data_IF_297936915404
#
_entry.id   IF_297936915404
#
_cell.length_a   1.000
_cell.length_b   1.000
_cell.length_c   1.000
_cell.angle_alpha   90.00
_cell.angle_beta   90.00
_cell.angle_gamma   90.00
#
_symmetry.space_group_name_H-M   'P 1'
#
loop_
_entity.id
_entity.type
_entity.pdbx_description
1 polymer ?
#
# COMPACT_ATOMS: atom_id res chain seq x y z
N UNK A 1 23.84 -9.18 16.82
CA UNK A 1 23.42 -8.43 15.61
C UNK A 1 22.39 -9.51 14.93
N UNK A 2 20.74 -8.71 15.32
CA UNK A 2 19.82 -10.16 14.53
C UNK A 2 20.33 -10.41 13.31
N UNK A 3 19.86 -11.91 13.17
CA UNK A 3 20.09 -12.75 11.92
C UNK A 3 18.58 -12.30 10.78
N UNK A 4 19.09 -11.89 9.82
CA UNK A 4 18.62 -11.21 8.33
C UNK A 4 17.76 -12.70 8.30
N UNK A 5 16.95 -12.60 7.93
CA UNK A 5 15.88 -13.51 7.43
C UNK A 5 15.12 -13.08 6.11
N UNK A 6 15.39 -13.72 4.71
CA UNK A 6 14.52 -13.83 3.61
C UNK A 6 13.10 -14.05 4.21
N UNK A 7 12.48 -13.09 3.55
CA UNK A 7 10.81 -12.72 3.67
C UNK A 7 10.57 -12.41 2.97
N UNK A 8 9.06 -12.70 1.97
CA UNK A 8 8.69 -11.72 1.48
C UNK A 8 7.74 -10.42 1.68
N UNK A 9 8.04 -9.72 1.31
CA UNK A 9 7.48 -8.44 1.31
C UNK A 9 6.51 -7.54 0.52
N UNK A 10 5.25 -7.11 0.88
CA UNK A 10 4.75 -6.53 -0.63
C UNK A 10 4.76 -4.86 0.28
N UNK A 11 5.31 -4.10 -0.48
CA UNK A 11 5.82 -2.43 -0.03
C UNK A 11 3.91 -2.06 -0.28
N UNK A 12 2.99 -1.57 0.82
CA UNK A 12 2.00 -0.84 0.25
C UNK A 12 2.34 0.96 0.78
N UNK A 13 2.40 2.04 -0.42
CA UNK A 13 2.73 3.28 0.02
C UNK A 13 2.28 3.87 -1.45
N UNK A 14 2.76 5.25 -1.33
CA UNK A 14 2.50 6.51 -2.29
C UNK A 14 3.14 5.43 -3.84
N UNK A 15 2.55 5.84 -4.88
CA UNK A 15 3.07 5.55 -6.08
C UNK A 15 4.31 6.66 -6.37
N UNK A 16 5.11 6.15 -7.56
CA UNK A 16 6.38 6.87 -7.95
C UNK A 16 5.84 7.77 -8.88
N UNK A 17 4.77 8.99 -8.31
CA UNK A 17 4.12 10.33 -9.13
C UNK A 17 3.52 11.03 -7.92
N UNK A 18 3.63 12.14 -8.44
CA UNK A 18 2.56 13.23 -7.27
C UNK A 18 1.21 13.15 -7.16
N UNK A 19 0.80 13.05 -6.31
CA UNK A 19 -0.37 12.65 -5.54
C UNK A 19 -1.24 14.43 -5.73
N UNK A 20 -2.45 14.37 -6.09
CA UNK A 20 -3.09 15.35 -6.34
C UNK A 20 -3.51 15.78 -4.76
N UNK A 21 -4.00 17.33 -5.55
CA UNK A 21 -4.57 17.62 -3.81
C UNK A 21 -5.86 17.32 -4.09
N UNK A 22 -6.18 17.22 -2.20
CA UNK A 22 -7.70 16.43 -2.23
C UNK A 22 -7.54 16.41 -0.79
N UNK A 23 -9.24 16.12 -0.04
CA UNK A 23 -9.11 15.91 1.17
C UNK A 23 -8.86 14.09 1.25
N UNK A 24 -8.39 14.54 2.52
CA UNK A 24 -7.27 13.06 2.78
C UNK A 24 -7.51 11.81 2.90
N UNK A 25 -8.96 11.37 3.13
CA UNK A 25 -9.69 10.44 2.66
C UNK A 25 -10.10 10.23 1.29
N UNK A 26 -10.50 11.23 0.91
CA UNK A 26 -10.55 10.59 -0.73
C UNK A 26 -9.22 10.25 -1.29
N UNK A 27 -8.11 10.82 -1.11
CA UNK A 27 -7.14 10.66 -2.10
C UNK A 27 -6.41 8.70 -1.41
N UNK A 28 -6.62 8.62 -0.21
CA UNK A 28 -6.22 7.55 0.52
C UNK A 28 -6.81 6.49 -0.43
N UNK A 29 -8.60 6.39 -0.46
CA UNK A 29 -9.12 5.78 -1.20
C UNK A 29 -8.69 5.68 -2.51
N UNK A 30 -9.27 6.76 -3.30
CA UNK A 30 -8.14 6.63 -4.51
C UNK A 30 -7.03 5.83 -4.94
N UNK A 31 -6.14 6.13 -3.75
CA UNK A 31 -4.82 5.40 -4.24
C UNK A 31 -4.62 4.07 -3.46
N UNK A 32 -5.75 3.53 -2.82
CA UNK A 32 -5.62 2.13 -2.37
C UNK A 32 -5.03 2.19 -1.20
N UNK A 33 -4.59 3.61 -0.08
CA UNK A 33 -4.56 3.43 1.23
C UNK A 33 -5.47 3.75 1.91
N UNK A 34 -6.69 3.10 1.70
CA UNK A 34 -7.57 2.91 2.95
C UNK A 34 -7.70 1.60 3.26
N UNK A 35 -8.59 0.87 4.11
CA UNK A 35 -8.27 -0.30 4.62
C UNK A 35 -9.06 -1.52 3.95
N UNK A 36 -10.14 -0.88 2.95
CA UNK A 36 -10.40 -1.85 2.05
C UNK A 36 -9.20 -2.13 1.06
N UNK A 37 -8.39 -0.94 0.17
CA UNK A 37 -7.85 -0.48 -0.90
C UNK A 37 -6.31 -1.80 -0.40
N UNK A 38 -6.04 -1.98 1.13
CA UNK A 38 -4.74 -2.41 1.59
C UNK A 38 -5.26 -3.86 1.41
N UNK A 39 -6.32 -3.97 1.58
CA UNK A 39 -6.73 -5.22 1.77
C UNK A 39 -7.04 -6.49 0.64
N UNK A 40 -7.15 -5.65 -0.44
CA UNK A 40 -7.18 -5.78 -1.95
C UNK A 40 -6.19 -5.77 -2.48
N UNK A 41 -4.96 -5.19 -2.48
CA UNK A 41 -3.19 -5.05 -2.45
C UNK A 41 -2.95 -6.37 -1.93
N UNK A 42 -3.66 -6.85 -0.98
CA UNK A 42 -2.80 -8.01 0.08
C UNK A 42 -3.06 -9.76 -0.26
N UNK A 43 -4.58 -9.20 -1.02
CA UNK A 43 -5.13 -10.49 -1.63
C UNK A 43 -5.00 -10.65 -3.28
N UNK A 44 -4.83 -9.54 -3.95
CA UNK A 44 -4.05 -9.51 -5.12
C UNK A 44 -2.64 -10.23 -5.04
N UNK A 45 -1.86 -9.44 -3.69
CA UNK A 45 -0.50 -10.67 -3.90
C UNK A 45 -0.36 -11.90 -3.61
N UNK A 46 -1.51 -12.64 -2.89
CA UNK A 46 -1.51 -13.93 -2.58
C UNK A 46 -1.53 -15.01 -3.42
N UNK A 47 -2.60 -14.42 -4.39
CA UNK A 47 -3.06 -14.91 -5.48
C UNK A 47 -2.24 -15.21 -6.88
#
# INVERSE_FOLDING_TARGET
MAKRRLAPVLNIGLPDLFVPQGEQDEMRSELGLDAAGIQRQIEAWLA
#
